data_IF_152331241060
#
_entry.id   IF_152331241060
#
_cell.length_a   1.000
_cell.length_b   1.000
_cell.length_c   1.000
_cell.angle_alpha   90.00
_cell.angle_beta   90.00
_cell.angle_gamma   90.00
#
_symmetry.space_group_name_H-M   'P 1'
#
loop_
_entity.id
_entity.type
_entity.pdbx_description
1 polymer ?
#
# COMPACT_ATOMS: atom_id res chain seq x y z
N UNK A 1 -49.55 -17.16 6.09
CA UNK A 1 -48.23 -17.20 6.41
C UNK A 1 -47.43 -16.86 5.28
N UNK A 2 -46.41 -15.65 5.26
CA UNK A 2 -45.77 -15.56 4.30
C UNK A 2 -44.64 -15.13 4.77
N UNK A 3 -43.60 -15.93 4.73
CA UNK A 3 -42.28 -15.48 5.29
C UNK A 3 -41.59 -14.34 4.68
N UNK A 4 -40.75 -13.30 5.35
CA UNK A 4 -40.46 -12.37 4.81
C UNK A 4 -38.98 -12.00 4.12
N UNK A 5 -39.21 -11.99 2.84
CA UNK A 5 -38.49 -12.14 1.95
C UNK A 5 -36.60 -11.43 2.29
N UNK A 6 -35.49 -12.03 2.25
CA UNK A 6 -34.63 -11.72 2.42
C UNK A 6 -34.01 -10.54 1.11
N UNK A 7 -34.12 -8.94 1.16
CA UNK A 7 -33.82 -8.35 0.89
C UNK A 7 -32.32 -8.33 0.28
N UNK A 8 -31.70 -7.86 -0.56
CA UNK A 8 -30.00 -7.96 -1.55
C UNK A 8 -29.51 -6.92 -0.04
N UNK A 9 -28.69 -7.75 0.57
CA UNK A 9 -27.57 -7.36 1.28
C UNK A 9 -26.86 -6.21 0.76
N UNK A 10 -27.60 -5.09 1.08
CA UNK A 10 -25.98 -4.06 0.42
C UNK A 10 -24.47 -4.25 1.19
N UNK A 11 -23.93 -4.85 -0.23
CA UNK A 11 -22.21 -4.38 0.46
C UNK A 11 -22.24 -3.00 0.46
N UNK A 12 -21.82 -2.65 1.29
CA UNK A 12 -21.05 -1.41 1.79
C UNK A 12 -19.94 -1.50 0.57
N UNK A 13 -20.40 -0.77 -0.58
CA UNK A 13 -19.00 -0.38 -1.12
C UNK A 13 -18.14 0.56 -0.10
N UNK A 14 -16.82 0.01 0.04
CA UNK A 14 -16.31 1.05 0.78
C UNK A 14 -15.69 2.21 -0.51
N UNK A 15 -15.65 3.29 0.25
CA UNK A 15 -15.26 4.34 -1.03
C UNK A 15 -13.76 4.21 -1.09
N UNK A 16 -13.02 4.79 -1.83
CA UNK A 16 -11.43 4.39 -2.05
C UNK A 16 -11.25 5.82 -0.94
N UNK A 17 -9.74 6.29 -1.17
CA UNK A 17 -9.28 6.96 -0.24
C UNK A 17 -9.79 8.94 -1.25
N UNK A 18 -9.83 9.96 -0.23
CA UNK A 18 -9.73 10.96 -0.92
C UNK A 18 -8.32 11.38 -1.61
N UNK A 19 -8.33 11.21 -3.19
CA UNK A 19 -7.42 11.79 -3.19
C UNK A 19 -6.22 12.99 -3.18
N UNK A 20 -6.97 14.02 -1.99
CA UNK A 20 -6.35 14.98 -1.80
C UNK A 20 -5.88 14.93 -0.22
N UNK A 21 -6.00 13.56 0.46
CA UNK A 21 -5.99 13.18 1.44
C UNK A 21 -4.60 13.35 1.81
N UNK A 22 -4.02 13.22 3.01
CA UNK A 22 -2.27 13.33 3.12
C UNK A 22 -1.88 12.19 3.06
N UNK A 23 -0.52 11.79 2.04
CA UNK A 23 0.12 10.88 1.90
C UNK A 23 -0.48 9.38 0.85
N UNK A 24 -1.71 10.12 0.22
CA UNK A 24 -2.35 9.45 -0.58
C UNK A 24 -1.64 9.41 -2.14
N UNK A 25 -1.29 8.18 -2.82
CA UNK A 25 -0.77 7.82 -4.05
C UNK A 25 -1.88 8.09 -4.66
N UNK A 26 -2.08 8.89 -5.92
CA UNK A 26 -2.99 8.49 -6.97
C UNK A 26 -2.28 7.10 -7.73
N UNK A 27 -2.48 6.01 -8.69
CA UNK A 27 -2.03 5.05 -9.47
C UNK A 27 -2.19 5.82 -11.11
N UNK A 28 -1.71 5.08 -12.28
CA UNK A 28 -2.16 5.42 -12.99
C UNK A 28 -3.48 5.09 -13.73
N UNK A 29 -4.19 3.90 -13.07
CA UNK A 29 -5.24 3.44 -13.03
C UNK A 29 -6.49 4.40 -12.52
N UNK A 30 -5.89 5.23 -11.78
CA UNK A 30 -7.52 5.88 -11.16
C UNK A 30 -7.37 5.47 -9.04
N UNK A 31 -6.55 4.20 -8.83
CA UNK A 31 -6.17 3.88 -7.84
C UNK A 31 -5.73 4.46 -7.12
N UNK A 32 -6.46 4.74 -5.85
CA UNK A 32 -5.48 5.53 -4.48
C UNK A 32 -5.37 4.45 -3.75
N UNK A 33 -3.56 4.73 -2.81
CA UNK A 33 -3.24 4.10 -1.94
C UNK A 33 -2.59 5.07 -1.36
N UNK A 34 -2.54 4.63 0.41
CA UNK A 34 -2.05 6.04 1.09
C UNK A 34 -0.66 5.23 2.42
N UNK A 35 0.18 5.82 1.69
CA UNK A 35 1.46 5.44 2.53
C UNK A 35 1.60 6.63 3.91
N UNK A 36 2.46 5.05 4.82
CA UNK A 36 2.36 5.93 6.05
C UNK A 36 3.31 5.52 6.48
N UNK A 37 4.17 6.25 7.92
CA UNK A 37 4.74 5.74 8.76
C UNK A 37 4.18 5.87 10.08
N UNK A 38 4.39 4.76 10.83
CA UNK A 38 3.81 3.77 11.76
C UNK A 38 4.21 4.66 13.04
N UNK A 39 5.06 5.06 13.06
CA UNK A 39 5.94 5.80 13.95
C UNK A 39 4.88 7.80 14.09
N UNK A 40 4.29 7.86 13.40
CA UNK A 40 3.84 8.75 13.64
C UNK A 40 2.12 8.40 13.84
N UNK A 41 1.09 9.36 14.45
CA UNK A 41 -0.75 8.67 14.94
C UNK A 41 -0.91 8.68 13.68
N UNK A 42 -1.90 8.03 14.02
CA UNK A 42 -2.56 7.83 12.82
C UNK A 42 -3.54 9.77 12.06
N UNK A 43 -3.85 9.76 11.20
CA UNK A 43 -4.15 11.19 10.22
C UNK A 43 -5.49 10.65 10.91
N UNK A 44 -6.32 12.15 11.20
CA UNK A 44 -7.83 12.25 11.37
C UNK A 44 -8.50 12.06 9.81
N UNK A 45 -9.90 11.11 10.14
CA UNK A 45 -10.55 10.74 9.05
C UNK A 45 -10.59 9.19 9.30
N UNK A 46 -11.31 8.53 7.76
CA UNK A 46 -11.85 7.04 8.11
C UNK A 46 -10.35 6.57 7.85
N UNK A 47 -10.33 5.31 8.80
CA UNK A 47 -10.08 4.17 9.30
C UNK A 47 -9.23 3.19 7.37
N UNK A 48 -8.37 2.58 7.58
CA UNK A 48 -7.63 2.03 6.16
C UNK A 48 -9.15 0.46 6.06
N UNK A 49 -9.12 0.30 5.31
CA UNK A 49 -9.85 -1.47 5.75
C UNK A 49 -8.98 -2.18 5.24
N UNK A 50 -7.62 -2.37 4.37
CA UNK A 50 -6.85 -3.29 4.13
C UNK A 50 -5.67 -2.24 4.44
N UNK A 51 -3.93 -3.08 5.09
CA UNK A 51 -2.90 -2.73 5.53
C UNK A 51 -1.73 -3.34 4.92
N UNK A 52 -0.78 -2.81 3.94
CA UNK A 52 0.18 -3.58 3.91
C UNK A 52 1.09 -3.26 5.24
N UNK A 53 1.95 -4.07 6.11
CA UNK A 53 2.95 -3.87 7.06
C UNK A 53 4.20 -3.87 6.92
N UNK A 54 5.08 -3.38 6.74
CA UNK A 54 6.29 -4.01 5.85
C UNK A 54 7.53 -3.44 7.10
N UNK A 55 7.49 -4.10 8.53
CA UNK A 55 8.04 -4.05 9.19
C UNK A 55 9.04 -5.36 9.58
N UNK A 56 10.75 -5.21 10.26
CA UNK A 56 10.91 -6.31 10.89
C UNK A 56 10.62 -7.27 11.90
N UNK A 57 9.92 -7.15 11.99
CA UNK A 57 8.67 -8.04 13.27
C UNK A 57 7.09 -7.59 12.87
N UNK A 58 6.50 -8.41 13.73
CA UNK A 58 4.71 -8.29 13.42
C UNK A 58 4.64 -7.30 14.06
N UNK A 59 3.49 -6.39 13.44
CA UNK A 59 2.38 -5.65 14.69
C UNK A 59 1.55 -6.08 14.98
N UNK A 60 1.23 -5.37 16.25
CA UNK A 60 0.35 -6.05 17.18
C UNK A 60 -1.16 -6.15 16.44
N UNK A 61 -2.38 -6.34 16.70
CA UNK A 61 -3.26 -6.55 16.26
C UNK A 61 -4.11 -5.47 16.01
N UNK A 62 -4.95 -4.60 14.65
CA UNK A 62 -5.35 -3.89 14.21
C UNK A 62 -6.79 -3.75 13.90
N UNK A 63 -7.28 -2.59 13.96
CA UNK A 63 -9.00 -2.78 13.79
C UNK A 63 -9.47 -2.89 11.98
N UNK A 64 -8.67 -3.30 11.32
CA UNK A 64 -8.72 -3.85 9.94
C UNK A 64 -7.87 -5.15 9.43
N UNK A 65 -8.49 -5.34 8.46
CA UNK A 65 -7.61 -6.62 7.35
C UNK A 65 -6.01 -6.34 7.12
N UNK A 66 -5.42 -6.87 7.22
CA UNK A 66 -3.97 -6.38 6.58
C UNK A 66 -2.91 -7.90 6.59
N UNK A 67 -2.09 -8.03 5.73
CA UNK A 67 -0.83 -8.73 5.49
C UNK A 67 0.37 -7.85 6.29
N UNK A 68 1.10 -8.81 6.56
CA UNK A 68 2.65 -8.24 7.32
C UNK A 68 4.15 -8.80 6.18
N UNK A 69 4.99 -8.33 5.39
CA UNK A 69 5.69 -8.86 5.13
C UNK A 69 7.54 -8.28 5.94
N UNK A 70 7.45 -9.42 6.15
CA UNK A 70 9.23 -9.39 7.12
C UNK A 70 9.91 -8.08 6.36
N UNK A 71 10.40 -7.04 6.79
CA UNK A 71 11.10 -6.27 6.31
C UNK A 71 11.77 -5.21 6.98
N UNK A 72 13.15 -5.91 7.15
CA UNK A 72 14.13 -5.36 8.19
C UNK A 72 14.77 -3.92 7.86
N UNK A 73 15.03 -2.56 8.51
CA UNK A 73 15.29 -1.60 8.28
C UNK A 73 16.07 -1.35 7.43
N UNK A 74 16.37 -0.70 6.40
CA UNK A 74 17.49 -0.11 5.22
C UNK A 74 17.76 -1.76 4.34
N UNK A 75 17.01 -3.38 4.40
CA UNK A 75 17.18 -3.88 3.97
C UNK A 75 16.18 -4.46 2.76
N UNK A 76 16.08 -5.20 1.95
CA UNK A 76 15.14 -6.01 0.92
C UNK A 76 14.22 -6.42 1.99
N UNK A 77 12.87 -7.27 1.29
CA UNK A 77 11.92 -7.65 2.41
C UNK A 77 12.95 -9.26 2.73
N UNK A 78 12.58 -9.68 3.28
CA UNK A 78 13.41 -11.57 3.78
C UNK A 78 12.76 -12.19 2.58
N UNK A 79 11.60 -11.88 2.02
CA UNK A 79 10.80 -12.20 1.09
C UNK A 79 10.38 -11.96 0.02
N UNK A 80 10.85 -11.97 -1.31
CA UNK A 80 10.02 -11.08 -2.25
C UNK A 80 9.20 -11.74 -2.82
N UNK A 81 8.42 -12.51 -2.80
CA UNK A 81 6.89 -13.21 -3.10
C UNK A 81 6.23 -13.26 -2.20
N UNK A 82 6.61 -13.36 -1.00
CA UNK A 82 5.59 -12.18 0.27
C UNK A 82 5.30 -10.92 -0.13
N UNK A 83 6.39 -10.31 -0.46
CA UNK A 83 5.77 -8.59 -1.14
C UNK A 83 4.84 -8.62 -2.35
N UNK A 84 5.49 -9.25 -3.19
CA UNK A 84 4.39 -9.58 -4.67
C UNK A 84 2.95 -9.50 -4.41
N UNK A 85 3.13 -10.88 -3.99
CA UNK A 85 1.63 -11.06 -3.27
C UNK A 85 0.72 -10.20 -2.48
N UNK A 86 1.59 -9.80 -1.46
CA UNK A 86 0.81 -8.70 -0.45
C UNK A 86 0.46 -7.38 -1.22
N UNK A 87 1.38 -7.00 -2.39
CA UNK A 87 1.10 -5.69 -3.37
C UNK A 87 0.52 -6.01 -4.17
N UNK A 88 0.08 -7.28 -4.90
CA UNK A 88 -1.08 -8.08 -5.84
C UNK A 88 -2.63 -7.66 -5.02
N UNK A 89 -2.65 -7.98 -4.09
CA UNK A 89 -4.03 -7.98 -2.86
C UNK A 89 -4.55 -6.81 -2.87
N UNK A 90 -3.14 -5.74 -2.32
CA UNK A 90 -3.33 -4.18 -1.84
C UNK A 90 -4.16 -3.50 -3.13
N UNK A 91 -3.29 -4.01 -4.60
CA UNK A 91 -3.68 -3.46 -5.79
C UNK A 91 -5.43 -3.43 -6.50
N UNK A 92 -5.59 -4.91 -6.17
CA UNK A 92 -7.21 -5.62 -6.18
C UNK A 92 -7.50 -4.49 -5.50
N UNK A 93 -7.61 -5.15 -4.05
CA UNK A 93 -8.56 -4.02 -2.77
C UNK A 93 -8.44 -2.37 -3.29
N UNK A 94 -7.52 -1.89 -3.80
CA UNK A 94 -7.66 -0.55 -3.72
C UNK A 94 -8.69 -0.11 -4.84
N UNK A 95 -9.09 -0.74 -5.79
CA UNK A 95 -10.44 0.02 -6.37
C UNK A 95 -11.69 0.17 -6.00
N UNK A 96 -11.81 -0.27 -4.51
CA UNK A 96 -12.68 -0.28 -4.12
C UNK A 96 -12.64 -0.13 -2.77
N UNK A 97 -11.43 0.34 -2.32
CA UNK A 97 -10.93 0.00 -0.58
C UNK A 97 -9.89 1.47 -0.04
N UNK A 98 -10.01 1.60 1.18
CA UNK A 98 -9.04 2.20 1.65
C UNK A 98 -7.86 1.62 1.96
N UNK A 99 -7.00 1.50 0.85
CA UNK A 99 -5.44 0.33 1.00
C UNK A 99 -4.75 1.45 1.82
N UNK A 100 -4.01 0.90 2.83
CA UNK A 100 -2.53 1.64 3.26
C UNK A 100 -1.28 0.80 3.11
N UNK A 101 0.05 0.97 2.51
CA UNK A 101 1.56 0.82 3.12
C UNK A 101 2.27 1.12 3.80
N UNK A 102 2.18 0.52 4.83
CA UNK A 102 2.92 1.31 6.35
C UNK A 102 4.37 0.46 6.45
N UNK A 103 5.98 1.38 6.74
CA UNK A 103 6.37 1.27 7.56
C UNK A 103 6.96 2.15 8.44
N UNK A 104 7.83 2.08 9.57
CA UNK A 104 8.23 2.17 10.30
C UNK A 104 7.91 3.92 10.62
N UNK A 105 9.18 4.27 9.20
CA UNK A 105 9.21 5.98 8.58
C UNK A 105 8.33 6.46 7.68
N UNK A 106 7.81 5.70 7.01
CA UNK A 106 7.17 5.76 5.74
C UNK A 106 8.07 6.95 4.48
N UNK A 107 8.89 6.39 4.41
CA UNK A 107 9.70 6.45 3.52
C UNK A 107 10.72 5.89 2.58
N UNK A 108 11.79 4.88 2.78
CA UNK A 108 12.51 3.65 2.02
C UNK A 108 11.22 2.55 1.67
N UNK A 109 10.89 2.00 2.95
CA UNK A 109 9.83 0.50 2.49
C UNK A 109 8.72 0.57 2.50
N UNK A 110 8.36 1.74 2.02
CA UNK A 110 6.68 2.24 2.04
C UNK A 110 6.97 2.99 0.52
N UNK A 111 7.92 3.72 0.40
CA UNK A 111 8.42 4.16 -0.59
C UNK A 111 8.71 3.15 -1.94
N UNK A 112 9.64 2.41 -1.71
CA UNK A 112 9.35 1.30 -2.16
C UNK A 112 7.95 0.48 -2.94
N UNK A 113 7.89 0.25 -1.81
CA UNK A 113 6.22 -0.98 -2.09
C UNK A 113 5.81 0.11 -2.68
N UNK A 114 5.03 1.37 -2.65
CA UNK A 114 4.69 2.13 -3.49
C UNK A 114 5.11 2.18 -5.10
N UNK A 115 6.41 2.16 -4.88
CA UNK A 115 7.29 2.11 -6.54
C UNK A 115 6.78 0.85 -7.26
N UNK A 116 6.77 -0.35 -6.61
CA UNK A 116 6.17 -1.77 -7.03
C UNK A 116 4.96 -1.66 -7.20
N UNK A 117 4.02 -0.88 -6.65
CA UNK A 117 2.63 -0.90 -7.07
C UNK A 117 2.22 0.03 -8.14
N UNK A 118 2.74 1.07 -8.28
CA UNK A 118 3.32 1.82 -9.80
C UNK A 118 3.90 1.08 -10.87
N UNK A 119 4.54 0.31 -10.46
CA UNK A 119 5.50 -1.13 -11.64
C UNK A 119 3.76 -1.79 -11.73
N UNK A 120 3.26 -2.55 -11.02
CA UNK A 120 1.82 -3.53 -11.34
C UNK A 120 0.58 -2.49 -11.54
N UNK A 121 0.55 -1.09 -11.45
CA UNK A 121 -0.03 -0.45 -12.61
C UNK A 121 0.42 -0.10 -13.44
N UNK A 122 1.19 0.04 -14.31
CA UNK A 122 1.94 0.18 -15.55
C UNK A 122 2.85 1.07 -16.06
N UNK A 123 3.43 1.84 -14.25
CA UNK A 123 4.73 2.79 -14.93
C UNK A 123 5.95 1.92 -15.34
N UNK A 124 6.52 2.20 -16.07
CA UNK A 124 8.14 1.64 -16.55
C UNK A 124 9.20 1.49 -15.12
N UNK A 125 9.19 0.26 -14.97
CA UNK A 125 10.25 0.18 -13.37
C UNK A 125 11.25 1.11 -13.39
N UNK A 126 11.87 1.72 -14.26
CA UNK A 126 12.93 2.71 -14.27
C UNK A 126 12.34 4.08 -14.09
N UNK A 127 10.96 4.56 -14.11
CA UNK A 127 10.36 5.78 -14.10
C UNK A 127 9.66 5.41 -12.68
N UNK A 128 9.40 4.77 -11.82
CA UNK A 128 8.30 4.29 -10.68
C UNK A 128 9.38 4.69 -9.74
N UNK A 129 10.26 4.63 -9.55
CA UNK A 129 10.91 5.41 -8.01
C UNK A 129 11.34 7.22 -8.19
N UNK A 130 11.23 7.81 -9.71
CA UNK A 130 10.65 9.30 -9.98
C UNK A 130 9.52 9.56 -9.66
N UNK A 131 8.32 8.31 -9.95
CA UNK A 131 7.20 8.65 -9.78
C UNK A 131 6.39 9.27 -8.44
N UNK A 132 7.08 8.20 -7.70
CA UNK A 132 6.35 8.07 -6.30
C UNK A 132 7.33 9.45 -5.62
N UNK A 133 8.81 9.85 -6.05
CA UNK A 133 8.94 10.99 -5.05
C UNK A 133 8.98 12.07 -5.68
N UNK A 134 7.75 12.65 -7.25
CA UNK A 134 7.07 13.39 -7.23
C UNK A 134 5.97 13.57 -6.46
N UNK A 135 5.45 12.14 -6.20
CA UNK A 135 3.70 12.17 -5.75
C UNK A 135 3.47 12.82 -4.77
N UNK A 136 4.18 11.08 -4.45
CA UNK A 136 4.01 10.84 -2.42
C UNK A 136 5.07 11.36 -1.84
N UNK A 137 6.36 11.10 -1.87
CA UNK A 137 7.17 11.65 -1.09
C UNK A 137 8.95 11.96 -2.07
N UNK A 138 9.48 12.78 -1.60
CA UNK A 138 10.67 13.45 -2.33
C UNK A 138 11.83 12.47 -1.86
N UNK A 139 11.66 12.01 -0.81
CA UNK A 139 12.87 11.29 -0.08
C UNK A 139 12.46 9.55 -0.49
N UNK A 140 11.24 9.10 -0.97
CA UNK A 140 11.06 7.73 -1.03
C UNK A 140 12.32 6.83 -1.97
N UNK A 141 12.27 5.54 -1.40
CA UNK A 141 13.26 4.79 -1.87
C UNK A 141 14.65 5.07 -1.30
N UNK A 142 15.13 4.61 -0.10
CA UNK A 142 16.05 5.17 0.03
C UNK A 142 17.62 4.81 -0.16
N UNK A 143 17.54 3.48 -0.26
CA UNK A 143 18.37 2.22 -1.09
C UNK A 143 19.02 1.80 -2.33
N UNK A 144 20.04 1.84 -2.55
CA UNK A 144 20.29 1.51 -4.05
C UNK A 144 19.43 0.11 -4.50
N UNK A 145 19.89 -0.77 -3.12
CA UNK A 145 19.10 -2.37 -2.95
C UNK A 145 17.45 -1.94 -3.48
N UNK A 146 17.08 -0.96 -2.55
CA UNK A 146 15.45 -1.14 -3.04
C UNK A 146 15.06 -0.30 -4.51
N UNK A 147 16.18 0.24 -4.69
CA UNK A 147 15.94 0.74 -6.64
C UNK A 147 15.71 -0.58 -7.18
N UNK A 148 16.89 -1.43 -7.06
CA UNK A 148 17.35 -2.64 -7.82
C UNK A 148 15.93 -3.66 -7.87
N UNK A 149 15.04 -3.43 -6.54
CA UNK A 149 14.30 -4.34 -6.67
C UNK A 149 12.93 -3.55 -7.12
N UNK A 150 12.82 -2.11 -7.39
CA UNK A 150 11.65 -1.96 -8.40
C UNK A 150 11.54 -1.98 -9.37
N UNK A 151 13.32 -1.78 -10.09
CA UNK A 151 13.34 -2.03 -11.89
C UNK A 151 13.22 -3.32 -12.20
N UNK A 152 13.65 -4.67 -10.75
CA UNK A 152 13.16 -5.92 -11.55
C UNK A 152 11.69 -6.27 -10.95
N UNK A 153 10.89 -5.62 -10.62
CA UNK A 153 9.64 -6.22 -9.61
C UNK A 153 9.09 -6.88 -10.52
N UNK A 154 8.55 -7.32 -11.90
CA UNK A 154 7.57 -8.16 -12.51
C UNK A 154 8.55 -8.92 -13.51
N UNK A 155 9.92 -8.95 -12.92
CA UNK A 155 10.93 -10.39 -14.05
C UNK A 155 11.16 -11.09 -12.98
#
# INVERSE_FOLDING_TARGET
>A
MTAPGRGPTLRWVDEPWDAAAPGVLALPSGRLVRGRGLRAPLPPGPLPRFGVHLTGRPIGPLDWDGCWVRWPDFRLPRDPDDLRRALAEAWERAADERVEVACHGGTGRTGTALACLAVLDGVPPDDAVGFVRVRYRRRAVETRGQRRLVSGFLG
#
